data_IF_684522454515
#
_entry.id   IF_684522454515
#
_cell.length_a   1.000
_cell.length_b   1.000
_cell.length_c   1.000
_cell.angle_alpha   90.00
_cell.angle_beta   90.00
_cell.angle_gamma   90.00
#
_symmetry.space_group_name_H-M   'P 1'
#
loop_
_entity.id
_entity.type
_entity.pdbx_description
1 polymer ?
#
# COMPACT_ATOMS: atom_id res chain seq x y z
N UNK A 1 25.30 -11.12 -28.65
CA UNK A 1 25.53 -11.55 -27.51
C UNK A 1 23.70 -12.06 -27.19
N UNK A 2 23.45 -12.67 -27.54
CA UNK A 2 21.79 -12.93 -27.72
C UNK A 2 21.84 -14.85 -27.32
N UNK A 3 21.49 -14.47 -26.00
CA UNK A 3 21.37 -15.98 -25.20
C UNK A 3 20.63 -16.85 -25.79
N UNK A 4 20.48 -17.59 -26.24
CA UNK A 4 19.77 -18.89 -26.22
C UNK A 4 20.06 -19.99 -26.22
N UNK A 5 19.87 -20.68 -24.47
CA UNK A 5 19.96 -21.81 -24.24
C UNK A 5 18.40 -22.53 -23.75
N UNK A 6 17.33 -22.87 -24.53
CA UNK A 6 16.27 -23.66 -23.82
C UNK A 6 16.67 -25.02 -23.97
N UNK A 7 16.93 -25.88 -23.07
CA UNK A 7 17.57 -27.10 -22.44
C UNK A 7 17.61 -27.50 -21.23
N UNK A 8 16.83 -28.60 -20.77
CA UNK A 8 16.88 -29.00 -19.31
C UNK A 8 16.20 -29.10 -18.36
N UNK A 9 14.57 -29.19 -18.26
CA UNK A 9 14.25 -30.02 -17.12
C UNK A 9 14.59 -29.49 -15.85
N UNK A 10 14.51 -28.69 -14.87
CA UNK A 10 14.22 -28.21 -13.62
C UNK A 10 14.00 -27.06 -13.24
N UNK A 11 13.18 -26.95 -12.41
CA UNK A 11 12.40 -25.80 -12.34
C UNK A 11 13.79 -24.84 -11.23
N UNK A 12 14.09 -23.90 -12.26
CA UNK A 12 14.81 -22.50 -11.36
C UNK A 12 14.10 -21.35 -12.08
N UNK A 13 12.91 -21.24 -11.54
CA UNK A 13 12.48 -19.82 -11.58
C UNK A 13 13.54 -18.50 -11.24
N UNK A 14 14.80 -18.92 -11.38
CA UNK A 14 15.93 -17.31 -11.49
C UNK A 14 14.96 -15.99 -12.61
N UNK A 15 14.22 -15.76 -12.55
CA UNK A 15 13.68 -14.75 -12.94
C UNK A 15 13.20 -13.97 -12.24
N UNK A 16 14.15 -12.92 -11.92
CA UNK A 16 14.73 -11.76 -11.49
C UNK A 16 13.21 -11.65 -10.49
N UNK A 17 14.14 -11.81 -8.95
CA UNK A 17 13.49 -11.78 -7.96
C UNK A 17 13.72 -10.32 -7.26
N UNK A 18 13.69 -9.29 -7.99
CA UNK A 18 13.77 -8.10 -8.34
C UNK A 18 13.32 -7.15 -6.72
N UNK A 19 13.71 -6.57 -6.06
CA UNK A 19 13.51 -5.67 -5.35
C UNK A 19 13.12 -5.74 -3.90
N UNK A 20 13.89 -6.19 -3.01
CA UNK A 20 13.77 -5.71 -1.57
C UNK A 20 13.40 -4.70 -0.87
N UNK A 21 12.39 -3.82 -1.75
CA UNK A 21 11.89 -2.51 -1.08
C UNK A 21 10.35 -2.63 -1.13
N UNK A 22 9.97 -3.19 -1.41
CA UNK A 22 8.17 -3.39 -1.26
C UNK A 22 7.47 -4.23 -0.27
N UNK A 23 8.49 -4.95 0.83
CA UNK A 23 7.83 -5.52 1.40
C UNK A 23 7.37 -4.86 2.83
N UNK A 24 7.30 -3.86 2.49
CA UNK A 24 6.51 -2.40 4.09
C UNK A 24 5.42 -2.07 3.10
N UNK A 25 4.94 -1.87 2.09
CA UNK A 25 3.24 -2.00 1.03
C UNK A 25 2.46 -3.30 1.03
N UNK A 26 3.13 -3.99 1.58
CA UNK A 26 2.35 -5.52 1.63
C UNK A 26 1.61 -6.00 2.81
N UNK A 27 1.31 -4.55 3.81
CA UNK A 27 1.27 -4.78 4.67
C UNK A 27 0.10 -3.35 5.20
N UNK A 28 0.50 -2.49 4.48
CA UNK A 28 -0.38 -1.23 4.39
C UNK A 28 -1.56 -1.62 3.72
N UNK A 29 -2.63 -0.88 4.38
CA UNK A 29 -3.63 -0.81 3.91
C UNK A 29 -4.37 0.12 2.61
N UNK A 30 -4.24 -0.78 0.76
CA UNK A 30 -4.80 0.46 -0.03
C UNK A 30 -5.87 1.35 0.05
N UNK A 31 -6.51 1.29 1.34
CA UNK A 31 -7.04 2.69 1.05
C UNK A 31 -6.78 4.09 1.23
N UNK A 32 -5.23 3.83 1.96
CA UNK A 32 -4.53 5.11 2.17
C UNK A 32 -3.08 4.97 1.49
N UNK A 33 -3.23 5.57 0.18
CA UNK A 33 -2.07 5.23 -0.66
C UNK A 33 -0.53 5.97 0.25
N UNK A 34 -1.24 7.22 0.18
CA UNK A 34 -0.49 8.51 0.89
C UNK A 34 0.50 7.76 2.17
N UNK A 35 -0.19 6.98 2.98
CA UNK A 35 -0.39 6.92 4.50
C UNK A 35 -0.34 5.09 4.60
N UNK A 36 0.85 4.82 5.66
CA UNK A 36 1.01 3.54 5.30
C UNK A 36 -0.12 2.89 6.80
N UNK A 37 -1.22 2.52 6.36
CA UNK A 37 -1.71 2.27 7.92
C UNK A 37 -1.83 0.49 7.94
N UNK A 38 -1.42 -0.48 8.55
CA UNK A 38 -1.29 -1.69 9.20
C UNK A 38 -2.85 -2.14 8.99
N UNK A 39 -3.09 -3.18 8.48
CA UNK A 39 -4.54 -3.65 8.48
C UNK A 39 -4.72 -4.30 9.94
N UNK A 40 -5.92 -3.93 10.61
CA UNK A 40 -6.47 -4.33 12.05
C UNK A 40 -5.53 -3.06 13.03
N UNK A 41 -5.22 -2.10 12.62
CA UNK A 41 -4.82 -0.94 13.24
C UNK A 41 -6.22 -0.65 14.42
N UNK A 42 -6.27 -0.14 15.24
CA UNK A 42 -7.01 0.24 16.55
C UNK A 42 -7.79 1.54 15.44
N UNK A 43 -9.06 1.85 15.81
CA UNK A 43 -9.61 3.01 15.21
C UNK A 43 -8.95 4.30 15.36
N UNK A 44 -7.81 5.01 14.28
CA UNK A 44 -7.04 5.73 14.39
C UNK A 44 -8.16 6.98 13.76
N UNK A 45 -7.74 8.07 14.58
CA UNK A 45 -8.64 9.39 14.67
C UNK A 45 -7.57 10.72 13.72
N UNK A 46 -7.77 11.73 13.22
CA UNK A 46 -7.14 12.78 12.72
C UNK A 46 -6.23 13.20 13.46
N UNK A 47 -6.61 13.12 14.72
CA UNK A 47 -5.41 13.49 15.94
C UNK A 47 -4.35 13.02 15.56
N UNK A 48 -4.46 11.76 15.63
CA UNK A 48 -3.48 10.85 16.06
C UNK A 48 -2.54 10.38 14.81
N UNK A 49 -3.09 10.80 13.77
CA UNK A 49 -2.17 11.08 12.69
C UNK A 49 -1.43 12.44 12.35
N UNK A 50 -0.23 12.64 11.93
CA UNK A 50 0.48 14.10 11.56
C UNK A 50 0.22 14.23 10.36
N UNK A 51 -0.02 13.30 9.43
CA UNK A 51 -0.82 13.63 7.91
C UNK A 51 -2.39 14.42 7.99
N UNK A 52 -2.22 15.72 7.03
CA UNK A 52 -3.72 16.36 6.49
C UNK A 52 -4.29 16.26 5.16
N UNK A 53 -5.05 15.96 4.75
CA UNK A 53 -5.20 15.91 3.37
C UNK A 53 -4.84 15.29 2.48
N UNK A 54 -4.80 13.95 2.76
CA UNK A 54 -4.55 12.61 2.42
C UNK A 54 -5.56 12.09 1.66
N UNK A 55 -5.34 11.18 0.57
CA UNK A 55 -6.16 10.32 -0.75
C UNK A 55 -6.30 9.53 0.35
N UNK A 56 -8.17 9.35 0.47
CA UNK A 56 -8.82 8.26 0.72
C UNK A 56 -9.59 7.18 0.01
N UNK A 57 -9.41 6.16 -0.30
CA UNK A 57 -10.18 5.52 -1.29
C UNK A 57 -10.90 4.09 -0.56
N UNK A 58 -12.47 4.58 -0.87
CA UNK A 58 -13.28 3.27 -0.70
C UNK A 58 -13.04 1.76 -0.29
N UNK A 59 -13.40 0.95 0.58
CA UNK A 59 -14.45 1.38 1.69
C UNK A 59 -13.08 2.15 2.66
N UNK A 60 -13.39 3.72 3.76
CA UNK A 60 -12.88 3.71 4.46
C UNK A 60 -12.92 3.29 5.55
N UNK A 61 -12.33 2.21 6.48
CA UNK A 61 -12.32 1.63 7.59
C UNK A 61 -11.96 2.30 8.41
N UNK A 62 -11.28 2.85 8.59
CA UNK A 62 -11.03 4.45 9.75
C UNK A 62 -11.74 5.11 9.55
N UNK A 63 -12.71 5.51 8.59
CA UNK A 63 -13.38 6.53 8.44
C UNK A 63 -12.47 8.15 8.42
N UNK A 64 -11.50 8.41 8.31
CA UNK A 64 -10.77 9.39 7.82
C UNK A 64 -11.59 10.34 7.13
N UNK A 65 -12.68 9.99 5.86
CA UNK A 65 -12.96 11.12 5.07
C UNK A 65 -14.58 10.64 5.24
N UNK A 66 -15.05 11.52 6.33
CA UNK A 66 -16.47 11.74 7.03
C UNK A 66 -17.28 11.67 6.11
N UNK A 67 -16.97 12.57 5.08
CA UNK A 67 -17.99 13.68 4.16
C UNK A 67 -17.58 12.55 2.47
N UNK A 68 -17.09 11.19 2.46
CA UNK A 68 -16.94 10.86 1.07
C UNK A 68 -16.28 11.64 0.43
N UNK A 69 -15.37 12.79 0.24
CA UNK A 69 -15.13 13.27 -0.44
C UNK A 69 -13.65 12.88 -1.64
N UNK A 70 -13.12 12.11 -0.72
CA UNK A 70 -12.01 11.38 -0.81
C UNK A 70 -10.27 11.76 -0.57
N UNK A 71 -10.58 12.80 0.58
CA UNK A 71 -9.86 13.26 0.78
C UNK A 71 -9.93 13.07 2.61
N UNK A 72 -9.26 12.23 3.27
CA UNK A 72 -9.13 12.10 4.55
C UNK A 72 -8.22 13.54 5.67
N UNK A 73 -8.98 13.54 6.91
CA UNK A 73 -8.64 14.55 8.12
C UNK A 73 -8.62 16.06 6.91
N UNK A 74 -9.78 16.99 6.25
CA UNK A 74 -8.90 17.85 5.91
C UNK A 74 -9.24 19.09 6.71
N UNK A 75 -8.62 20.13 6.98
CA UNK A 75 -8.41 21.04 7.71
C UNK A 75 -10.05 21.67 7.27
N UNK A 76 -10.80 22.02 7.86
CA UNK A 76 -12.01 22.44 8.11
C UNK A 76 -11.79 23.63 9.25
#
# INVERSE_FOLDING_TARGET
MIGTVIGTIIAIATYLNNNSTTSSRQNCDPAYPDLCIPKGSPDLQCSDVKERNFKVLPPDPHRFDGDGNGIGCEKK
#
